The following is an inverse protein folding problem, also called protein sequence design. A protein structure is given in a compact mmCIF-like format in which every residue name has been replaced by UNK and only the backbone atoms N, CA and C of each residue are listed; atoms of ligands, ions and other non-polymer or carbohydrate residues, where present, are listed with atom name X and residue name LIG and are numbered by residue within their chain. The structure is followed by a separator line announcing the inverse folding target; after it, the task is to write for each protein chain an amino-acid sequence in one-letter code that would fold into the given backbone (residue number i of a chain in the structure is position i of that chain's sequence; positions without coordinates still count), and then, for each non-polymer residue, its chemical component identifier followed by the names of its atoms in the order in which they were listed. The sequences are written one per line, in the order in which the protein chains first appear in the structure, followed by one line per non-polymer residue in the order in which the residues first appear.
data_IF_807705431760
#
_entry.id   IF_807705431760
#
_cell.length_a   1.000
_cell.length_b   1.000
_cell.length_c   1.000
_cell.angle_alpha   90.00
_cell.angle_beta   90.00
_cell.angle_gamma   90.00
#
_symmetry.space_group_name_H-M   'P 1'
#
loop_
_entity.id
_entity.type
_entity.pdbx_description
1 polymer ?
#
# COMPACT_ATOMS: atom_id res chain seq x y z
N UNK A 1 -4.08 15.17 -6.41
CA UNK A 1 -3.73 13.83 -5.09
C UNK A 1 -4.26 13.01 -6.11
N UNK A 2 -3.25 11.75 -6.14
CA UNK A 2 -3.52 10.42 -7.18
C UNK A 2 -3.90 9.29 -6.32
N UNK A 3 -4.68 8.66 -5.94
CA UNK A 3 -5.17 7.81 -5.41
C UNK A 3 -4.11 6.45 -4.87
N UNK A 4 -2.95 6.52 -5.92
CA UNK A 4 -1.80 5.56 -5.81
C UNK A 4 -0.52 6.79 -4.65
N UNK A 5 -0.89 7.75 -4.93
CA UNK A 5 0.07 8.24 -4.18
C UNK A 5 -0.30 8.36 -2.41
N UNK A 6 -2.05 8.61 -2.30
CA UNK A 6 -2.57 8.34 -0.93
C UNK A 6 -2.39 6.86 -0.24
N UNK A 7 -2.22 6.13 -1.44
CA UNK A 7 -2.40 4.71 -0.75
C UNK A 7 -0.90 4.74 -0.25
N UNK A 8 0.14 5.16 -1.37
CA UNK A 8 1.25 4.55 -1.17
C UNK A 8 1.55 5.47 0.34
N UNK A 9 1.05 6.72 0.88
CA UNK A 9 1.73 7.44 2.03
C UNK A 9 1.05 7.10 3.20
N UNK A 10 -0.13 6.60 2.79
CA UNK A 10 -0.79 5.56 3.73
C UNK A 10 -0.01 4.43 4.66
N UNK A 11 0.27 3.44 3.15
CA UNK A 11 0.94 2.46 3.74
C UNK A 11 2.98 2.78 4.16
N UNK A 12 3.40 4.02 3.54
CA UNK A 12 4.69 4.42 4.29
C UNK A 12 4.33 4.61 6.08
N UNK A 13 3.28 4.88 6.95
CA UNK A 13 3.23 5.54 7.92
C UNK A 13 3.21 3.76 8.87
N UNK A 14 3.34 2.84 8.02
CA UNK A 14 3.03 1.14 8.54
C UNK A 14 1.99 0.68 8.89
N UNK A 15 0.56 1.29 8.74
CA UNK A 15 -0.76 0.97 8.62
C UNK A 15 -0.59 -0.10 7.51
N UNK A 16 -1.47 -1.12 7.86
CA UNK A 16 -2.21 -1.78 6.31
C UNK A 16 -3.14 -1.16 5.86
N UNK A 17 -3.71 -1.90 4.76
CA UNK A 17 -4.59 -1.82 3.39
C UNK A 17 -5.46 -2.81 3.37
N UNK A 18 -6.82 -2.45 3.53
CA UNK A 18 -7.89 -3.54 2.50
C UNK A 18 -8.75 -2.92 1.50
N UNK A 19 -9.34 -3.95 0.96
CA UNK A 19 -10.19 -3.18 0.11
C UNK A 19 -11.13 -2.16 0.29
N UNK A 20 -12.00 -2.38 1.92
CA UNK A 20 -13.09 -1.73 2.23
C UNK A 20 -12.48 -0.41 2.87
N UNK A 21 -11.56 -0.45 3.14
CA UNK A 21 -10.49 0.80 3.98
C UNK A 21 -10.24 1.60 2.49
N UNK A 22 -9.27 1.16 1.83
CA UNK A 22 -8.97 1.86 0.25
C UNK A 22 -10.59 2.47 -0.28
N UNK A 23 -10.97 2.09 -0.25
CA UNK A 23 -12.72 2.51 -0.54
C UNK A 23 -13.08 3.95 0.38
N UNK A 24 -12.98 3.51 1.76
CA UNK A 24 -13.65 4.46 2.39
C UNK A 24 -12.70 6.02 2.64
N UNK A 25 -11.18 5.25 2.86
CA UNK A 25 -10.61 6.74 2.78
C UNK A 25 -9.75 7.22 1.48
N UNK A 26 -9.97 6.50 0.58
CA UNK A 26 -9.12 7.18 -1.14
C UNK A 26 -10.61 7.10 -2.35
N UNK A 27 -11.60 6.69 -2.11
CA UNK A 27 -12.46 6.31 -2.75
C UNK A 27 -11.99 5.22 -3.90
N UNK A 28 -11.07 4.39 -3.45
CA UNK A 28 -10.32 3.60 -4.59
C UNK A 28 -11.28 2.07 -4.83
N UNK A 29 -11.85 1.92 -5.53
CA UNK A 29 -12.47 1.14 -6.23
C UNK A 29 -11.64 -0.51 -6.27
N UNK A 30 -10.64 0.38 -7.14
CA UNK A 30 -9.52 -0.82 -7.79
C UNK A 30 -8.53 -1.04 -6.98
N UNK A 31 -8.56 -1.26 -5.76
CA UNK A 31 -7.32 -1.43 -4.64
C UNK A 31 -5.97 -2.25 -5.19
N UNK A 32 -6.25 -3.39 -5.85
CA UNK A 32 -5.31 -4.13 -6.56
C UNK A 32 -4.74 -4.09 -7.92
N UNK A 33 -5.00 -3.60 -8.54
CA UNK A 33 -4.91 -2.64 -9.52
C UNK A 33 -3.10 -1.71 -9.34
N UNK A 34 -4.02 -0.66 -8.14
CA UNK A 34 -2.89 0.31 -7.29
C UNK A 34 -1.46 -0.43 -7.22
N UNK A 35 -1.82 -1.04 -6.14
CA UNK A 35 -0.85 -1.92 -6.05
C UNK A 35 -0.20 -2.96 -6.46
N UNK A 36 -0.61 -3.31 -7.61
CA UNK A 36 -0.10 -4.03 -8.47
C UNK A 36 1.16 -2.72 -9.42
N UNK A 37 0.13 -1.87 -9.98
CA UNK A 37 1.56 -0.93 -10.54
C UNK A 37 2.67 -0.46 -9.38
N UNK A 38 2.83 -0.22 -8.15
CA UNK A 38 2.76 0.20 -7.27
C UNK A 38 4.68 -0.83 -7.40
N UNK A 39 3.92 -2.18 -7.18
CA UNK A 39 5.16 -3.60 -6.95
C UNK A 39 5.89 -3.43 -8.37
N UNK A 40 4.62 -3.17 -9.84
CA UNK A 40 5.52 -3.52 -11.06
C UNK A 40 5.93 -2.34 -11.58
N UNK A 41 5.70 -1.73 -11.19
CA UNK A 41 6.21 -0.45 -12.39
C UNK A 41 7.24 0.88 -11.60
N UNK A 42 7.32 0.50 -10.46
CA UNK A 42 8.14 1.56 -9.37
C UNK A 42 8.74 0.57 -8.38
N UNK A 43 8.40 -0.80 -8.41
CA UNK A 43 9.51 -1.79 -7.48
C UNK A 43 9.06 -1.73 -5.77
N UNK A 44 8.21 -0.93 -5.49
CA UNK A 44 7.51 -1.07 -3.77
C UNK A 44 7.52 -2.12 -3.77
N UNK A 45 8.06 -2.91 -2.32
CA UNK A 45 8.12 -3.91 -1.73
C UNK A 45 6.66 -4.00 -0.95
N UNK A 46 5.16 -4.20 -1.86
CA UNK A 46 3.83 -4.17 -0.91
C UNK A 46 3.81 -6.39 -0.77
N UNK A 47 3.77 -5.76 0.77
CA UNK A 47 3.34 -7.67 1.39
C UNK A 47 1.76 -8.02 1.04
N UNK A 48 1.72 -9.35 1.58
CA UNK A 48 -0.03 -9.64 1.58
C UNK A 48 -0.48 -10.43 2.51
N UNK A 49 -1.52 -10.53 2.87
CA UNK A 49 -2.11 -11.71 3.13
C UNK A 49 -3.47 -12.12 3.11
N UNK A 50 -3.94 -13.11 2.69
CA UNK A 50 -5.67 -13.57 2.98
C UNK A 50 -6.04 -13.47 4.21
N UNK A 51 -6.80 -12.71 5.17
CA UNK A 51 -7.63 -12.69 6.30
C UNK A 51 -9.23 -12.83 5.91
N UNK A 52 -9.42 -13.49 7.30
CA UNK A 52 -11.21 -13.76 7.26
C UNK A 52 -12.03 -13.03 8.20
N UNK A 53 -12.98 -12.63 8.03
CA UNK A 53 -13.64 -11.99 9.29
C UNK A 53 -14.61 -13.15 9.88
N UNK A 54 -14.91 -12.34 10.79
CA UNK A 54 -16.18 -12.97 11.87
C UNK A 54 -16.85 -13.53 11.22
N UNK A 55 -17.65 -13.63 9.93
CA UNK A 55 -18.57 -13.74 8.89
C UNK A 55 -18.00 -15.09 8.25
N UNK A 56 -16.57 -15.07 7.95
CA UNK A 56 -16.04 -16.40 7.45
C UNK A 56 -15.86 -15.28 6.16
N UNK A 57 -16.18 -14.55 5.70
CA UNK A 57 -15.74 -14.13 4.79
C UNK A 57 -14.01 -13.28 4.50
N UNK A 58 -13.69 -13.81 3.27
CA UNK A 58 -11.89 -13.83 3.28
C UNK A 58 -11.64 -12.35 2.31
N UNK A 59 -10.99 -11.68 2.72
CA UNK A 59 -10.51 -10.57 2.01
C UNK A 59 -8.96 -10.26 2.08
N UNK A 60 -8.31 -9.51 1.17
CA UNK A 60 -6.59 -9.16 0.91
C UNK A 60 -6.74 -7.93 1.94
N UNK A 61 -5.55 -8.08 2.98
CA UNK A 61 -4.87 -7.33 3.55
C UNK A 61 -3.54 -6.99 2.84
N UNK A 62 -3.18 -5.45 2.60
CA UNK A 62 -1.45 -5.32 2.04
C UNK A 62 -1.03 -3.98 2.86
N UNK A 63 0.26 -4.32 3.24
CA UNK A 63 0.90 -3.55 3.75
C UNK A 63 2.75 -3.44 3.08
N UNK A 64 3.39 -2.44 3.52
CA UNK A 64 5.10 -2.44 3.10
C UNK A 64 5.46 -2.75 4.34
N UNK A 65 7.00 -3.61 3.72
CA UNK A 65 8.16 -3.99 4.20
C UNK A 65 8.44 -2.82 5.33
N UNK A 66 8.77 -3.61 6.45
CA UNK A 66 9.48 -2.50 7.44
C UNK A 66 10.50 -1.54 7.71
N UNK A 67 11.41 -2.96 6.55
CA UNK A 67 12.85 -2.16 6.43
C UNK A 67 13.00 -1.45 5.33
N UNK A 68 11.90 -1.48 4.39
CA UNK A 68 11.83 -0.84 3.48
C UNK A 68 11.47 0.53 3.40
N UNK A 69 10.29 1.10 4.56
CA UNK A 69 9.80 1.79 4.90
C UNK A 69 10.60 2.90 5.91
N UNK A 70 11.67 2.26 6.84
CA UNK A 70 12.57 2.90 7.48
C UNK A 70 13.97 3.42 6.76
N UNK A 71 14.30 2.65 5.27
CA UNK A 71 15.35 2.96 4.44
C UNK A 71 15.03 4.05 3.84
N UNK A 72 13.32 4.05 3.49
CA UNK A 72 13.11 5.84 2.88
C UNK A 72 12.77 6.92 3.93
N UNK A 73 12.83 6.48 5.18
CA UNK A 73 12.22 7.37 6.30
C UNK A 73 14.11 8.11 6.77
N UNK A 74 15.18 7.14 6.26
CA UNK A 74 16.48 7.50 6.33
C UNK A 74 16.81 8.11 5.60
N UNK A 75 16.61 8.29 4.07
CA UNK A 75 16.78 8.78 2.95
C UNK A 75 17.64 7.82 2.11
N UNK A 76 18.28 6.78 2.55
CA UNK A 76 19.06 5.80 2.49
C UNK A 76 18.61 5.26 0.66
N UNK A 77 16.97 5.00 0.62
CA UNK A 77 16.37 4.72 -0.94
C UNK A 77 15.25 6.17 -1.23
N UNK A 78 15.22 6.32 -2.49
CA UNK A 78 13.97 7.20 -3.02
C UNK A 78 12.66 6.25 -2.65
N UNK A 79 11.71 7.02 -2.33
CA UNK A 79 10.66 6.58 -1.86
C UNK A 79 9.73 6.36 -3.72
N UNK A 80 8.71 6.30 -3.67
CA UNK A 80 7.88 6.30 -4.61
C UNK A 80 7.12 8.19 -5.06
N UNK A 81 7.21 8.90 -5.48
CA UNK A 81 6.81 10.00 -6.06
C UNK A 81 7.41 11.52 -5.86
N UNK A 82 8.92 10.94 -5.45
CA UNK A 82 10.02 11.79 -5.26
C UNK A 82 10.87 11.75 -6.63
N UNK A 83 10.25 12.92 -7.34
CA UNK A 83 11.65 13.15 -8.26
C UNK A 83 12.37 13.89 -7.97
N UNK A 84 13.88 13.86 -8.47
CA UNK A 84 15.00 14.84 -8.50
C UNK A 84 14.92 16.06 -9.08
#
# INVERSE_FOLDING_TARGET
MSQRQDIYNHLMTGASITPITALNLFGCFSLSQRLGELRRHFGVPILSKTVENADGKRYACYWLDKTYIAKVKAGEIKGYGVFS
#
